data_IF_613460957706
#
_entry.id   IF_613460957706
#
_cell.length_a   1.000
_cell.length_b   1.000
_cell.length_c   1.000
_cell.angle_alpha   90.00
_cell.angle_beta   90.00
_cell.angle_gamma   90.00
#
_symmetry.space_group_name_H-M   'P 1'
#
loop_
_entity.id
_entity.type
_entity.pdbx_description
1 polymer ?
#
# COMPACT_ATOMS: atom_id res chain seq x y z
N UNK A 1 49.16 -7.60 51.88
CA UNK A 1 49.20 -5.92 50.77
C UNK A 1 48.17 -6.86 49.59
N UNK A 2 47.02 -7.25 49.46
CA UNK A 2 45.93 -8.16 48.50
C UNK A 2 45.60 -7.57 47.13
N UNK A 3 45.85 -7.00 45.97
CA UNK A 3 45.35 -6.00 45.04
C UNK A 3 43.70 -7.21 44.61
N UNK A 4 42.99 -6.44 45.27
CA UNK A 4 42.01 -7.07 43.92
C UNK A 4 41.48 -6.08 42.89
N UNK A 5 41.71 -6.88 41.53
CA UNK A 5 41.39 -7.09 40.37
C UNK A 5 40.08 -6.86 40.08
N UNK A 6 39.37 -5.35 39.59
CA UNK A 6 38.18 -5.38 39.11
C UNK A 6 38.42 -5.65 37.69
N UNK A 7 37.59 -6.81 37.31
CA UNK A 7 37.00 -6.93 35.41
C UNK A 7 36.29 -6.13 35.38
N UNK A 8 36.08 -5.37 34.61
CA UNK A 8 34.98 -4.21 33.78
C UNK A 8 34.86 -5.40 32.24
N UNK A 9 33.41 -5.97 32.66
CA UNK A 9 32.60 -6.30 31.67
C UNK A 9 32.35 -5.01 30.53
N UNK A 10 32.79 -4.93 29.65
CA UNK A 10 32.33 -4.19 28.12
C UNK A 10 31.11 -4.81 27.70
N UNK A 11 29.70 -4.95 27.96
CA UNK A 11 28.95 -5.06 27.57
C UNK A 11 28.84 -4.15 26.25
N UNK A 12 29.25 -4.68 24.79
CA UNK A 12 29.24 -4.50 23.36
C UNK A 12 27.16 -4.23 23.11
N UNK A 13 26.83 -3.08 22.70
CA UNK A 13 25.92 -2.66 22.36
C UNK A 13 25.54 -3.21 21.29
N UNK A 14 24.73 -4.38 21.03
CA UNK A 14 24.63 -4.59 19.25
C UNK A 14 23.79 -3.36 18.70
N UNK A 15 24.32 -2.34 17.67
CA UNK A 15 23.74 -1.51 16.79
C UNK A 15 22.87 -2.34 16.63
N UNK A 16 21.40 -1.38 16.39
CA UNK A 16 20.12 -1.89 16.16
C UNK A 16 19.94 -1.23 14.72
N UNK A 17 20.26 -2.03 13.84
CA UNK A 17 19.90 -1.70 12.38
C UNK A 17 18.48 -0.66 12.46
N UNK A 18 18.07 0.17 12.34
CA UNK A 18 17.09 0.95 11.52
C UNK A 18 16.02 0.00 10.87
N UNK A 19 14.47 -0.77 11.67
CA UNK A 19 13.96 -1.22 11.14
C UNK A 19 13.44 -0.86 9.81
N UNK A 20 14.05 -1.17 8.77
CA UNK A 20 13.39 -1.14 7.63
C UNK A 20 12.07 -1.16 7.44
N UNK A 21 11.70 -0.84 6.53
CA UNK A 21 9.87 -1.03 6.37
C UNK A 21 10.12 -2.25 5.53
N UNK A 22 9.69 -3.70 6.30
CA UNK A 22 9.39 -4.77 5.93
C UNK A 22 8.45 -5.18 4.71
N UNK A 23 8.75 -5.61 3.31
CA UNK A 23 7.86 -6.18 2.62
C UNK A 23 7.71 -7.62 2.10
N UNK A 24 6.36 -7.63 1.24
CA UNK A 24 6.47 -8.94 0.69
C UNK A 24 7.26 -10.09 0.70
N UNK A 25 8.54 -9.54 -0.18
CA UNK A 25 9.67 -9.80 -0.46
C UNK A 25 10.68 -10.25 0.73
N UNK A 26 10.00 -10.14 2.17
CA UNK A 26 11.14 -10.33 3.24
C UNK A 26 10.82 -11.91 3.94
N UNK A 27 9.66 -12.37 3.25
CA UNK A 27 9.48 -13.82 3.63
C UNK A 27 8.14 -13.71 4.49
N UNK A 28 7.19 -13.03 4.46
CA UNK A 28 5.59 -13.45 5.28
C UNK A 28 5.06 -14.15 5.53
N UNK A 29 5.05 -15.53 5.38
CA UNK A 29 4.53 -16.67 5.40
C UNK A 29 5.34 -17.90 5.53
N UNK A 30 4.88 -19.08 5.90
CA UNK A 30 6.05 -19.96 6.02
C UNK A 30 5.32 -20.88 4.58
N UNK A 31 5.49 -21.84 3.72
CA UNK A 31 5.32 -22.83 3.36
C UNK A 31 4.48 -23.89 3.44
N UNK A 32 4.46 -24.28 4.40
CA UNK A 32 3.20 -25.43 5.18
C UNK A 32 1.94 -24.34 5.65
N UNK A 33 1.92 -23.00 5.66
CA UNK A 33 1.10 -22.27 6.03
C UNK A 33 0.42 -21.96 4.57
N UNK A 34 0.99 -21.46 3.68
CA UNK A 34 0.46 -21.42 2.39
C UNK A 34 -0.47 -22.83 1.67
N UNK A 35 0.24 -23.61 2.39
CA UNK A 35 -0.14 -25.19 1.84
C UNK A 35 -1.78 -25.12 2.35
N UNK A 36 -1.67 -25.23 3.38
CA UNK A 36 -3.10 -24.91 4.06
C UNK A 36 -4.14 -24.15 3.90
N UNK A 37 -3.44 -23.04 3.47
CA UNK A 37 -4.13 -21.82 2.80
C UNK A 37 -5.01 -22.35 1.61
N UNK A 38 -3.81 -22.99 1.14
CA UNK A 38 -4.60 -23.64 -0.79
C UNK A 38 -5.77 -24.50 -0.41
N UNK A 39 -6.00 -25.38 0.51
CA UNK A 39 -6.74 -26.09 1.15
C UNK A 39 -8.42 -25.36 1.35
N UNK A 40 -7.97 -24.53 2.13
CA UNK A 40 -8.98 -23.53 3.21
C UNK A 40 -9.52 -22.74 1.66
N UNK A 41 -8.41 -22.07 0.98
CA UNK A 41 -9.34 -21.57 -0.48
C UNK A 41 -10.09 -22.10 -1.38
N UNK A 42 -9.70 -23.21 -1.75
CA UNK A 42 -10.18 -24.18 -2.60
C UNK A 42 -11.97 -24.60 -2.25
N UNK A 43 -11.97 -24.71 -0.55
CA UNK A 43 -12.89 -25.27 -0.03
C UNK A 43 -13.98 -24.25 0.13
N UNK A 44 -13.76 -22.45 0.74
CA UNK A 44 -14.11 -21.27 1.06
C UNK A 44 -13.93 -20.02 -0.04
N UNK A 45 -13.79 -20.18 -1.17
CA UNK A 45 -13.04 -18.89 -2.05
C UNK A 45 -12.90 -19.28 -3.65
N UNK A 46 -12.66 -20.61 -3.75
CA UNK A 46 -12.77 -21.14 -4.75
C UNK A 46 -13.54 -20.91 -6.18
N UNK A 47 -15.24 -20.94 -5.43
CA UNK A 47 -16.39 -20.84 -6.46
C UNK A 47 -16.50 -19.78 -6.96
N UNK A 48 -16.06 -18.58 -6.47
CA UNK A 48 -16.24 -16.79 -6.87
C UNK A 48 -14.86 -16.69 -7.40
N UNK A 49 -13.72 -17.10 -6.98
CA UNK A 49 -12.74 -16.45 -7.03
C UNK A 49 -11.64 -17.28 -8.52
N UNK A 50 -12.35 -18.35 -8.21
CA UNK A 50 -11.02 -19.27 -9.14
C UNK A 50 -10.14 -20.43 -8.73
N UNK A 51 -10.02 -21.49 -9.23
CA UNK A 51 -9.33 -22.86 -8.28
C UNK A 51 -7.86 -22.20 -8.40
N UNK A 52 -7.54 -20.87 -9.37
CA UNK A 52 -6.24 -20.31 -10.02
C UNK A 52 -6.17 -19.01 -9.37
N UNK A 53 -7.32 -18.44 -8.78
CA UNK A 53 -7.20 -17.52 -8.16
C UNK A 53 -7.33 -16.40 -9.60
N UNK A 54 -7.87 -16.80 -10.65
CA UNK A 54 -7.83 -16.12 -12.29
C UNK A 54 -9.54 -15.22 -11.76
N UNK A 55 -9.81 -15.41 -11.06
CA UNK A 55 -11.56 -14.82 -11.05
C UNK A 55 -12.42 -15.65 -11.90
N UNK A 56 -13.73 -15.26 -11.48
CA UNK A 56 -14.87 -15.87 -11.63
C UNK A 56 -16.30 -15.00 -11.99
N UNK A 57 -16.90 -15.28 -10.73
CA UNK A 57 -18.31 -14.24 -10.30
C UNK A 57 -17.67 -13.08 -9.62
N UNK A 58 -16.28 -13.62 -8.70
CA UNK A 58 -15.87 -12.33 -7.93
C UNK A 58 -14.39 -12.75 -8.60
N UNK A 59 -13.53 -11.07 -8.05
CA UNK A 59 -12.15 -10.48 -8.83
C UNK A 59 -11.29 -11.88 -9.11
N UNK A 60 -10.31 -11.43 -9.87
CA UNK A 60 -9.11 -12.52 -10.25
C UNK A 60 -8.30 -11.78 -8.83
N UNK A 61 -7.59 -12.82 -7.74
CA UNK A 61 -6.79 -12.77 -6.79
C UNK A 61 -5.52 -12.15 -7.39
N UNK A 62 -4.81 -12.32 -8.47
CA UNK A 62 -3.56 -12.38 -8.94
C UNK A 62 -3.37 -11.29 -10.49
N UNK A 63 -2.13 -11.02 -10.37
CA UNK A 63 -1.66 -10.70 -11.43
C UNK A 63 -2.13 -9.21 -11.24
N UNK A 64 -2.53 -8.36 -12.59
CA UNK A 64 -2.97 -6.81 -12.45
C UNK A 64 -4.00 -6.53 -11.35
N UNK A 65 -4.85 -7.30 -11.00
CA UNK A 65 -5.84 -7.11 -10.53
C UNK A 65 -5.64 -7.10 -8.94
N UNK A 66 -4.74 -8.38 -8.76
CA UNK A 66 -4.15 -8.04 -7.29
C UNK A 66 -3.45 -6.87 -6.96
N UNK A 67 -2.20 -6.70 -8.27
CA UNK A 67 -1.79 -4.96 -8.21
C UNK A 67 -2.28 -3.55 -7.82
N UNK A 68 -3.27 -4.23 -8.42
CA UNK A 68 -5.06 -2.38 -8.41
C UNK A 68 -5.38 -2.08 -7.65
N UNK A 69 -5.72 -3.48 -6.51
CA UNK A 69 -6.38 -3.68 -5.36
C UNK A 69 -5.27 -3.21 -4.15
N UNK A 70 -4.58 -3.98 -4.28
CA UNK A 70 -3.58 -3.98 -3.09
C UNK A 70 -2.50 -3.89 -2.77
N UNK A 71 -1.43 -3.44 -3.83
CA UNK A 71 -0.60 -2.51 -4.65
C UNK A 71 -0.01 -1.48 -3.12
N UNK A 72 0.62 -1.15 -2.83
CA UNK A 72 1.11 -0.50 -1.61
C UNK A 72 0.27 -0.63 -0.62
N UNK A 73 -0.70 -1.45 -0.34
CA UNK A 73 -1.27 -1.38 0.61
C UNK A 73 -0.66 -2.54 1.97
N UNK A 74 -0.78 -2.09 3.30
CA UNK A 74 -0.02 -3.90 4.28
C UNK A 74 -0.67 -5.13 3.81
N UNK A 75 -0.28 -5.90 4.40
CA UNK A 75 -0.44 -7.25 4.31
C UNK A 75 -1.79 -7.72 5.37
N UNK A 76 -1.60 -6.33 6.39
CA UNK A 76 -2.37 -6.17 7.35
C UNK A 76 -4.18 -5.74 6.70
N UNK A 77 -3.37 -5.18 5.83
CA UNK A 77 -5.18 -4.30 5.29
C UNK A 77 -5.79 -5.79 4.46
N UNK A 78 -5.02 -6.54 3.36
CA UNK A 78 -5.71 -7.63 3.06
C UNK A 78 -6.24 -8.22 3.81
N UNK A 79 -5.54 -8.78 4.97
CA UNK A 79 -6.21 -9.98 5.59
C UNK A 79 -7.13 -9.42 6.75
N UNK A 80 -7.52 -8.34 6.89
CA UNK A 80 -8.55 -7.45 7.60
C UNK A 80 -9.85 -7.32 6.46
N UNK A 81 -9.19 -6.91 5.17
CA UNK A 81 -10.51 -7.21 4.31
C UNK A 81 -10.81 -8.07 4.00
N UNK A 82 -9.99 -9.22 3.97
CA UNK A 82 -10.62 -10.59 3.38
C UNK A 82 -11.43 -11.25 4.94
N UNK A 83 -10.89 -11.10 6.36
CA UNK A 83 -11.32 -11.12 7.19
C UNK A 83 -12.81 -11.05 7.75
N UNK A 84 -13.15 -9.57 7.19
CA UNK A 84 -14.41 -8.75 7.47
C UNK A 84 -15.33 -8.95 5.98
N UNK A 85 -14.83 -9.44 5.06
CA UNK A 85 -15.80 -9.13 4.07
C UNK A 85 -16.06 -10.25 3.16
N UNK A 86 -15.06 -11.43 3.38
CA UNK A 86 -15.26 -12.74 2.79
C UNK A 86 -15.45 -13.85 3.63
N UNK A 87 -16.15 -15.21 3.32
CA UNK A 87 -17.00 -15.53 2.07
C UNK A 87 -18.07 -14.29 1.57
N UNK A 88 -17.98 -14.13 0.39
CA UNK A 88 -19.14 -12.84 0.46
C UNK A 88 -20.65 -13.90 0.61
N UNK A 89 -21.57 -13.86 0.92
CA UNK A 89 -23.06 -13.78 1.01
C UNK A 89 -23.90 -12.63 0.60
N UNK A 90 -24.82 -12.93 -0.38
CA UNK A 90 -26.08 -12.03 -0.61
C UNK A 90 -26.75 -11.46 0.39
N UNK A 91 -26.48 -12.05 1.70
CA UNK A 91 -27.06 -11.75 2.70
C UNK A 91 -26.20 -11.00 4.22
N UNK A 92 -24.55 -11.45 3.53
CA UNK A 92 -23.55 -11.06 4.14
C UNK A 92 -23.27 -12.43 5.89
N UNK A 93 -23.70 -13.26 5.66
CA UNK A 93 -23.85 -14.12 6.88
C UNK A 93 -22.93 -14.50 7.04
N UNK A 94 -22.05 -15.11 5.67
CA UNK A 94 -20.89 -15.42 5.51
C UNK A 94 -19.64 -15.28 6.46
N UNK A 95 -19.67 -13.71 5.89
CA UNK A 95 -18.54 -12.74 6.35
C UNK A 95 -18.08 -13.17 7.86
N UNK A 96 -16.74 -13.02 7.96
CA UNK A 96 -16.12 -13.19 9.07
C UNK A 96 -16.43 -14.40 9.99
N UNK A 97 -16.82 -15.39 9.42
CA UNK A 97 -17.16 -16.89 10.38
C UNK A 97 -16.65 -17.96 9.85
N UNK A 98 -14.66 -17.40 9.54
CA UNK A 98 -14.10 -18.48 9.64
C UNK A 98 -13.02 -18.17 10.71
N UNK A 99 -12.36 -18.56 11.39
CA UNK A 99 -10.79 -18.62 12.27
C UNK A 99 -10.27 -18.24 11.86
N UNK A 100 -9.93 -16.64 12.23
CA UNK A 100 -8.62 -15.91 11.81
C UNK A 100 -7.12 -16.32 11.56
N UNK A 101 -7.13 -17.76 11.74
CA UNK A 101 -6.08 -18.33 11.96
C UNK A 101 -6.36 -18.83 9.98
N UNK A 102 -7.02 -19.37 9.63
CA UNK A 102 -7.86 -19.85 8.57
C UNK A 102 -7.60 -18.63 7.53
N UNK A 103 -8.41 -17.40 7.76
CA UNK A 103 -7.78 -16.21 7.25
C UNK A 103 -6.21 -16.19 6.68
N UNK A 104 -5.64 -15.86 7.66
CA UNK A 104 -4.17 -15.69 7.81
C UNK A 104 -3.37 -16.68 6.68
N UNK A 105 -3.77 -18.17 6.58
CA UNK A 105 -3.58 -19.63 5.51
C UNK A 105 -4.16 -19.22 4.45
N UNK A 106 -5.24 -18.67 4.28
CA UNK A 106 -5.61 -18.20 3.03
C UNK A 106 -4.90 -17.25 2.49
N UNK A 107 -4.72 -15.84 3.23
CA UNK A 107 -4.12 -14.83 2.72
C UNK A 107 -2.27 -15.19 1.99
N UNK A 108 -1.69 -16.11 3.06
CA UNK A 108 -0.98 -16.77 2.55
C UNK A 108 -0.53 -17.53 1.50
N UNK A 109 -1.72 -17.75 1.28
CA UNK A 109 -1.68 -18.96 -0.16
C UNK A 109 -1.57 -17.96 -1.42
N UNK A 110 -2.75 -16.41 -1.22
CA UNK A 110 -2.97 -15.55 -2.10
C UNK A 110 -1.66 -14.76 -2.23
N UNK A 111 -0.52 -14.50 -1.48
CA UNK A 111 0.30 -13.92 -1.40
C UNK A 111 1.62 -15.53 -2.22
N UNK A 112 1.56 -16.37 -2.06
CA UNK A 112 2.59 -17.25 -2.60
C UNK A 112 1.88 -17.21 -4.14
N UNK A 113 0.91 -17.26 -4.16
CA UNK A 113 -0.24 -17.61 -6.14
C UNK A 113 0.71 -15.81 -6.53
N UNK A 114 0.96 -15.08 -5.70
CA UNK A 114 1.18 -14.08 -6.33
C UNK A 114 2.82 -13.83 -6.42
N UNK A 115 3.72 -14.52 -6.29
CA UNK A 115 5.21 -14.97 -6.08
C UNK A 115 5.96 -14.40 -5.28
N UNK A 116 5.32 -13.88 -4.25
CA UNK A 116 6.09 -14.12 -2.79
C UNK A 116 7.08 -15.26 -2.04
N UNK A 117 7.61 -15.04 -1.59
CA UNK A 117 8.95 -15.85 -1.16
C UNK A 117 7.75 -16.02 0.00
N UNK A 118 8.14 -17.62 0.78
CA UNK A 118 7.92 -18.03 1.97
C UNK A 118 9.28 -17.65 2.88
N UNK A 119 9.07 -17.53 3.87
CA UNK A 119 9.80 -17.50 5.14
C UNK A 119 9.44 -18.53 5.85
N UNK A 120 10.27 -17.92 7.38
CA UNK A 120 10.78 -19.28 8.59
C UNK A 120 9.44 -18.73 9.80
N UNK A 121 8.57 -17.61 9.81
CA UNK A 121 7.37 -17.40 10.53
C UNK A 121 6.17 -17.47 9.89
N UNK A 122 5.01 -18.27 10.51
CA UNK A 122 3.58 -17.55 9.87
C UNK A 122 3.10 -16.35 9.94
N UNK A 123 2.43 -15.76 8.94
CA UNK A 123 1.32 -14.68 9.09
C UNK A 123 0.83 -15.00 10.17
N UNK A 124 0.44 -13.91 10.76
CA UNK A 124 -0.80 -13.95 11.73
C UNK A 124 -1.67 -12.49 11.99
N UNK A 125 -2.62 -12.71 12.34
CA UNK A 125 -3.60 -11.68 12.37
C UNK A 125 -2.68 -9.68 12.55
N UNK A 126 -1.48 -10.27 13.48
CA UNK A 126 -1.06 -9.30 13.80
C UNK A 126 0.75 -8.81 13.14
N UNK A 127 1.07 -9.62 12.73
CA UNK A 127 2.40 -9.66 12.06
C UNK A 127 2.56 -8.86 10.54
N UNK A 128 1.17 -8.54 9.86
CA UNK A 128 1.22 -8.30 9.10
C UNK A 128 1.69 -6.55 8.74
N UNK A 129 1.09 -6.21 9.65
CA UNK A 129 0.58 -4.10 10.33
C UNK A 129 1.88 -3.11 9.18
N UNK A 130 3.39 -3.98 9.46
CA UNK A 130 4.40 -3.36 9.53
C UNK A 130 4.86 -4.18 7.68
N UNK A 131 4.04 -4.78 6.92
CA UNK A 131 4.65 -5.40 5.95
C UNK A 131 3.93 -5.02 5.10
N UNK A 132 4.67 -4.37 4.19
CA UNK A 132 4.27 -3.51 2.54
C UNK A 132 4.17 -4.64 1.12
N UNK A 133 3.30 -4.31 0.91
CA UNK A 133 3.19 -5.43 -0.58
C UNK A 133 3.54 -4.48 -1.40
N UNK A 134 4.72 -4.64 -1.93
CA UNK A 134 5.44 -3.73 -2.82
C UNK A 134 6.24 -4.36 -4.14
N UNK A 135 6.11 -3.64 -5.25
CA UNK A 135 6.69 -4.42 -6.61
C UNK A 135 8.27 -4.66 -6.55
N UNK A 136 8.74 -5.60 -6.49
CA UNK A 136 9.79 -6.06 -6.37
C UNK A 136 11.02 -4.97 -7.56
N UNK A 137 10.50 -4.35 -8.08
CA UNK A 137 11.65 -3.63 -9.40
C UNK A 137 11.03 -2.19 -8.70
N UNK A 138 10.45 -2.06 -7.89
CA UNK A 138 9.94 -0.43 -6.99
C UNK A 138 8.53 -0.31 -7.29
N UNK A 139 8.29 0.40 -6.58
CA UNK A 139 6.48 0.61 -6.70
C UNK A 139 6.06 1.18 -8.24
N UNK A 140 5.05 0.23 -8.01
CA UNK A 140 4.08 0.24 -9.65
C UNK A 140 3.42 1.97 -9.23
N UNK A 141 2.97 2.22 -10.77
CA UNK A 141 2.41 2.97 -10.98
C UNK A 141 0.67 2.45 -10.31
N UNK A 142 -0.10 3.00 -9.83
CA UNK A 142 -1.58 3.32 -9.26
C UNK A 142 -2.22 3.08 -10.53
N UNK A 143 -3.48 2.30 -10.72
CA UNK A 143 -4.15 2.16 -11.88
C UNK A 143 -4.65 3.47 -11.72
N UNK A 144 -5.59 3.76 -13.27
CA UNK A 144 -6.58 4.82 -13.51
C UNK A 144 -7.96 4.70 -12.31
N UNK A 145 -8.70 5.85 -11.79
CA UNK A 145 -9.69 5.55 -11.12
C UNK A 145 -9.39 5.58 -9.63
N UNK A 146 -7.79 5.50 -9.46
CA UNK A 146 -7.58 5.41 -7.79
C UNK A 146 -7.68 7.06 -7.25
N UNK A 147 -8.22 6.86 -5.69
CA UNK A 147 -8.02 7.96 -5.28
C UNK A 147 -6.57 8.04 -4.44
N UNK A 148 -6.13 9.10 -4.98
CA UNK A 148 -4.46 9.23 -4.99
C UNK A 148 -4.71 10.34 -4.07
N UNK A 149 -3.45 10.56 -3.32
CA UNK A 149 -2.64 11.72 -2.63
C UNK A 149 -1.28 12.10 -3.65
N UNK A 150 -1.02 13.73 -3.72
CA UNK A 150 0.28 13.62 -4.75
C UNK A 150 0.45 14.71 -4.00
N UNK A 151 1.77 15.28 -4.06
CA UNK A 151 2.37 16.64 -3.22
C UNK A 151 3.49 16.82 -4.29
N UNK A 152 3.41 18.37 -4.32
CA UNK A 152 4.17 19.09 -5.09
C UNK A 152 4.10 20.70 -4.91
N UNK A 153 4.53 21.11 -5.91
CA UNK A 153 4.84 23.15 -6.32
C UNK A 153 3.32 23.23 -7.05
N UNK A 154 2.51 23.86 -6.48
CA UNK A 154 1.60 24.26 -7.64
C UNK A 154 1.93 25.57 -8.21
N UNK A 155 1.90 25.04 -9.72
CA UNK A 155 2.58 26.14 -10.39
C UNK A 155 1.29 26.90 -11.20
N UNK A 156 1.30 28.16 -12.19
CA UNK A 156 0.07 28.44 -12.72
C UNK A 156 -0.72 27.46 -13.30
N UNK A 157 -1.47 28.14 -14.17
CA UNK A 157 -2.34 27.12 -15.33
C UNK A 157 -1.51 26.65 -16.69
N UNK A 158 -1.47 25.91 -17.22
CA UNK A 158 -1.09 25.52 -18.40
C UNK A 158 -1.74 26.37 -19.86
N UNK A 159 -1.31 25.73 -20.76
CA UNK A 159 -2.20 26.36 -22.10
C UNK A 159 -3.21 25.78 -22.08
N UNK A 160 -3.68 24.63 -21.73
CA UNK A 160 -4.99 23.84 -21.42
C UNK A 160 -5.93 24.19 -20.77
N UNK A 161 -6.01 25.39 -19.61
CA UNK A 161 -6.15 26.15 -18.61
C UNK A 161 -6.37 25.47 -17.19
N UNK A 162 -5.62 24.24 -17.05
CA UNK A 162 -5.33 23.38 -16.25
C UNK A 162 -4.57 23.80 -14.90
N UNK A 163 -4.25 24.02 -13.75
CA UNK A 163 -3.55 24.63 -13.04
C UNK A 163 -2.52 22.91 -12.94
N UNK A 164 -1.09 23.53 -12.84
CA UNK A 164 -0.15 22.25 -12.84
C UNK A 164 0.53 22.37 -11.45
N UNK A 165 0.82 20.63 -10.94
CA UNK A 165 1.72 20.06 -10.15
C UNK A 165 2.88 20.01 -10.72
N UNK A 166 3.72 20.63 -10.27
CA UNK A 166 5.55 20.66 -10.61
C UNK A 166 6.08 20.04 -9.53
N UNK A 167 7.45 19.26 -9.74
CA UNK A 167 8.13 18.66 -8.44
C UNK A 167 7.31 17.81 -7.75
N UNK A 168 6.31 16.99 -8.73
CA UNK A 168 5.15 16.01 -7.89
C UNK A 168 5.77 14.65 -7.75
N UNK A 169 5.42 14.62 -6.29
CA UNK A 169 5.55 12.88 -5.99
C UNK A 169 5.01 11.93 -6.67
N UNK A 170 5.65 10.62 -6.69
CA UNK A 170 4.67 9.61 -6.86
C UNK A 170 3.26 9.67 -6.00
N UNK A 171 2.15 8.76 -7.02
CA UNK A 171 0.83 9.27 -6.39
C UNK A 171 0.81 8.08 -5.12
N UNK A 172 0.41 8.25 -4.25
CA UNK A 172 0.51 6.98 -3.18
C UNK A 172 -1.40 7.44 -3.06
N UNK A 173 -1.85 6.19 -2.32
CA UNK A 173 -3.19 5.74 -2.31
C UNK A 173 -3.69 7.03 -0.97
N UNK A 174 -4.56 7.57 -1.26
CA UNK A 174 -5.11 8.10 -0.01
C UNK A 174 -6.11 7.88 0.88
N UNK A 175 -6.72 6.21 1.10
CA UNK A 175 -7.47 5.57 1.71
C UNK A 175 -6.90 4.04 1.66
N UNK A 176 -6.41 3.46 2.74
CA UNK A 176 -6.44 4.20 4.17
C UNK A 176 -5.43 5.59 4.21
N UNK A 177 -4.97 6.39 5.12
CA UNK A 177 -3.83 7.55 4.88
C UNK A 177 -2.75 6.84 4.48
N UNK A 178 -2.00 7.65 3.15
CA UNK A 178 -0.52 8.06 3.20
C UNK A 178 0.04 7.80 4.67
N UNK A 179 1.48 6.75 4.85
CA UNK A 179 1.92 6.47 5.72
C UNK A 179 2.85 8.26 6.15
N UNK A 180 3.69 8.58 5.30
CA UNK A 180 4.36 10.12 4.98
C UNK A 180 3.34 11.20 4.70
N UNK A 181 3.71 11.99 6.17
CA UNK A 181 2.94 13.56 6.31
C UNK A 181 3.48 14.15 4.64
N UNK A 182 2.46 15.21 4.85
CA UNK A 182 2.18 15.56 3.20
C UNK A 182 3.45 17.01 3.48
N UNK A 183 3.91 17.38 4.51
CA UNK A 183 5.05 17.92 4.84
C UNK A 183 6.45 17.33 3.97
N UNK A 184 6.66 16.48 4.95
CA UNK A 184 8.31 15.11 4.57
C UNK A 184 8.07 14.71 3.38
N UNK A 185 7.16 14.79 2.51
CA UNK A 185 7.18 13.87 1.46
C UNK A 185 8.13 14.98 0.25
N UNK A 186 8.85 14.33 -0.04
CA UNK A 186 10.68 15.02 -1.13
C UNK A 186 9.86 15.26 -2.20
N UNK A 187 10.13 16.43 -3.02
CA UNK A 187 10.05 16.87 -4.33
C UNK A 187 10.42 15.84 -5.47
N UNK A 188 9.56 15.76 -6.01
CA UNK A 188 9.56 14.67 -7.11
C UNK A 188 9.82 14.90 -8.42
N UNK A 189 9.93 13.95 -9.63
CA UNK A 189 9.99 14.77 -10.86
C UNK A 189 9.27 14.85 -11.57
N UNK A 190 7.63 14.46 -11.16
CA UNK A 190 6.63 14.08 -12.10
C UNK A 190 5.91 15.62 -12.06
N UNK A 191 5.17 15.67 -13.17
CA UNK A 191 4.61 16.81 -13.50
C UNK A 191 2.55 16.43 -13.57
N UNK A 192 1.57 17.04 -13.25
CA UNK A 192 0.28 16.28 -12.91
C UNK A 192 -0.71 17.77 -13.33
N UNK A 193 -1.70 17.57 -14.41
CA UNK A 193 -2.57 18.48 -14.72
C UNK A 193 -3.49 18.39 -13.98
N UNK A 194 -4.13 19.71 -13.04
CA UNK A 194 -5.01 19.28 -11.90
C UNK A 194 -6.43 19.95 -13.00
N UNK A 195 -7.40 18.71 -12.71
CA UNK A 195 -8.37 18.87 -13.77
C UNK A 195 -9.47 19.06 -13.02
N UNK A 196 -10.74 19.90 -13.17
CA UNK A 196 -11.92 20.12 -12.45
C UNK A 196 -11.55 21.21 -11.32
N UNK A 197 -10.39 22.02 -11.25
CA UNK A 197 -10.79 22.35 -9.75
C UNK A 197 -11.51 23.72 -9.78
N UNK A 198 -12.60 23.51 -8.85
CA UNK A 198 -13.63 24.75 -8.49
C UNK A 198 -13.38 25.87 -8.06
N UNK A 199 -11.96 25.92 -7.48
CA UNK A 199 -11.71 27.02 -6.26
C UNK A 199 -10.59 27.78 -7.30
N UNK A 200 -10.08 28.97 -7.06
CA UNK A 200 -9.33 29.47 -7.34
C UNK A 200 -7.97 29.05 -6.61
N UNK A 201 -6.78 28.95 -6.88
CA UNK A 201 -5.68 28.52 -6.66
C UNK A 201 -4.60 29.55 -6.83
N UNK A 202 -4.96 31.18 -7.19
CA UNK A 202 -4.16 31.78 -7.68
C UNK A 202 -2.91 32.13 -6.33
N UNK A 203 -3.55 32.06 -4.84
CA UNK A 203 -2.94 32.55 -3.86
C UNK A 203 -2.20 31.13 -3.37
N UNK A 204 -2.04 30.39 -3.90
CA UNK A 204 -1.41 29.20 -3.46
C UNK A 204 -0.22 28.12 -4.49
N UNK A 205 0.29 29.48 -5.29
CA UNK A 205 0.79 29.23 -6.57
C UNK A 205 2.25 29.61 -5.89
N UNK A 206 3.41 28.30 -5.91
CA UNK A 206 4.84 28.34 -5.71
C UNK A 206 4.72 28.10 -4.36
N UNK A 207 3.53 27.83 -3.72
CA UNK A 207 3.25 26.69 -2.42
C UNK A 207 3.34 25.13 -2.07
N UNK A 208 4.38 24.68 -1.59
CA UNK A 208 4.39 23.42 -1.45
C UNK A 208 2.71 22.67 -1.18
N UNK A 209 2.26 22.07 -2.25
CA UNK A 209 0.66 21.37 -2.16
C UNK A 209 0.25 19.96 -1.77
N UNK A 210 -0.36 19.72 -0.74
CA UNK A 210 -0.81 18.29 -0.77
C UNK A 210 -2.10 18.14 -1.66
N UNK A 211 -2.48 17.55 -2.92
CA UNK A 211 -3.71 17.34 -3.85
C UNK A 211 -4.24 16.12 -3.75
N UNK A 212 -5.34 15.66 -3.04
CA UNK A 212 -6.11 14.37 -3.38
C UNK A 212 -6.90 14.50 -4.93
N UNK A 213 -7.35 13.20 -5.72
CA UNK A 213 -8.00 13.04 -6.22
C UNK A 213 -7.82 11.75 -6.59
N UNK A 214 -9.00 11.68 -8.29
CA UNK A 214 -8.94 10.49 -8.73
C UNK A 214 -7.87 10.76 -9.75
N UNK A 215 -7.21 9.67 -10.28
CA UNK A 215 -5.73 9.67 -11.41
C UNK A 215 -6.65 9.45 -12.44
N UNK A 216 -6.47 10.29 -13.61
CA UNK A 216 -6.57 10.17 -14.78
C UNK A 216 -5.82 9.28 -15.77
N UNK A 217 -6.06 8.16 -16.30
CA UNK A 217 -5.08 6.87 -17.15
C UNK A 217 -3.89 6.84 -15.71
N UNK A 218 -3.47 5.59 -16.15
CA UNK A 218 -2.66 5.18 -15.25
C UNK A 218 -1.31 5.94 -14.72
N UNK A 219 -0.97 5.57 -13.19
CA UNK A 219 -0.26 6.48 -12.68
C UNK A 219 -0.27 8.46 -13.27
N UNK A 220 -1.68 8.81 -13.31
CA UNK A 220 -2.18 9.76 -13.44
C UNK A 220 -1.17 10.61 -14.53
N UNK A 221 -1.01 10.00 -15.77
CA UNK A 221 -0.55 10.12 -16.74
C UNK A 221 -1.47 11.35 -17.52
N UNK A 222 -2.96 11.13 -17.34
CA UNK A 222 -3.56 12.34 -17.73
C UNK A 222 -4.26 13.27 -16.89
N UNK A 223 -3.47 13.27 -15.82
CA UNK A 223 -3.98 14.48 -15.01
C UNK A 223 -4.64 13.93 -13.41
N UNK A 224 -5.13 14.83 -12.32
CA UNK A 224 -5.55 14.08 -11.16
C UNK A 224 -7.16 15.02 -11.67
N UNK A 225 -8.07 14.51 -11.55
CA UNK A 225 -9.67 15.06 -10.73
C UNK A 225 -9.50 15.19 -9.94
N UNK A 226 -9.60 16.60 -9.34
CA UNK A 226 -8.97 17.19 -7.74
C UNK A 226 -10.32 17.16 -7.00
N UNK A 227 -10.24 16.61 -5.48
CA UNK A 227 -10.99 16.38 -4.47
C UNK A 227 -10.64 17.27 -3.85
N UNK A 228 -9.49 17.88 -3.57
CA UNK A 228 -9.11 18.82 -2.20
C UNK A 228 -7.57 18.83 -2.83
N UNK A 229 -7.01 20.50 -2.92
CA UNK A 229 -5.74 20.86 -2.28
C UNK A 229 -5.21 21.78 -1.01
N UNK A 230 -4.36 21.44 -0.25
CA UNK A 230 -3.92 21.64 0.69
C UNK A 230 -2.71 22.41 0.77
N UNK A 231 -2.45 23.50 1.18
CA UNK A 231 -1.16 23.90 1.22
C UNK A 231 -0.53 23.18 2.64
N UNK A 232 0.65 22.54 2.37
CA UNK A 232 1.53 22.39 3.15
C UNK A 232 2.95 23.03 3.44
N UNK A 233 3.63 23.97 2.52
CA UNK A 233 4.06 24.76 2.89
C UNK A 233 4.58 26.25 2.02
N UNK A 234 4.45 27.10 2.70
CA UNK A 234 4.28 28.64 1.60
C UNK A 234 5.60 28.74 0.59
N UNK A 235 6.37 27.95 0.71
CA UNK A 235 7.19 27.60 -0.57
C UNK A 235 7.67 26.08 -0.87
N UNK A 236 8.27 26.03 -2.42
CA UNK A 236 8.33 25.05 -2.58
C UNK A 236 9.77 24.73 -2.73
N UNK A 237 10.63 24.63 -1.50
CA UNK A 237 11.76 24.03 -1.51
C UNK A 237 12.12 22.23 -1.59
#
# INVERSE_FOLDING_TARGET
MAASGYSMLVFAAAAQTPAGTRTVWDGTFTTAQADRGRVQFAANCAACHGNELQGAEGKALTGRQFWADWGDRTVADLLTYVSKNMPSSVDGTLAGTLPSSTYADIVAHILRANGFPAGMQELTSTSGTAVRIVNKDGPTDLPASTVARVVGCLAPKGADGNWRLTKASRPERATPPPATAARDVPAGDREYALKFVLRNLTTMVGHKVAVTGLLLGDGGVDGLNVNTVESVADTCN
#
